data_IF_055697548557
#
_entry.id   IF_055697548557
#
_cell.length_a   1.000
_cell.length_b   1.000
_cell.length_c   1.000
_cell.angle_alpha   90.00
_cell.angle_beta   90.00
_cell.angle_gamma   90.00
#
_symmetry.space_group_name_H-M   'P 1'
#
loop_
_entity.id
_entity.type
_entity.pdbx_description
1 polymer ?
#
# COMPACT_ATOMS: atom_id res chain seq x y z
N UNK A 1 -3.14 -1.55 -5.89
CA UNK A 1 -2.95 -0.24 -5.56
C UNK A 1 -2.78 0.50 -6.87
N UNK A 2 -3.53 1.64 -6.42
CA UNK A 2 -2.96 2.88 -7.23
C UNK A 2 -2.55 3.82 -6.67
N UNK A 3 -2.02 4.72 -7.64
CA UNK A 3 -1.14 5.92 -6.57
C UNK A 3 -1.85 7.37 -7.91
N UNK A 4 -1.65 8.03 -7.42
CA UNK A 4 -2.58 9.32 -8.65
C UNK A 4 -1.67 10.99 -8.09
N UNK A 5 -1.40 11.33 -9.02
CA UNK A 5 -0.88 12.63 -8.41
C UNK A 5 -1.56 13.94 -9.60
N UNK A 6 -2.36 14.34 -8.79
CA UNK A 6 -3.27 15.85 -9.56
C UNK A 6 -2.53 16.48 -9.85
N UNK A 7 -1.55 17.25 -9.78
CA UNK A 7 -0.63 18.01 -10.22
C UNK A 7 0.52 17.70 -11.19
N UNK A 8 0.66 16.63 -11.44
CA UNK A 8 1.56 16.17 -12.80
C UNK A 8 0.59 15.57 -13.24
N UNK A 9 -0.67 14.76 -13.17
CA UNK A 9 -1.80 14.26 -14.29
C UNK A 9 -0.88 12.93 -14.19
N UNK A 10 -0.67 11.95 -13.33
CA UNK A 10 0.11 11.16 -13.10
C UNK A 10 -0.51 9.95 -12.71
N UNK A 11 -0.61 8.83 -12.87
CA UNK A 11 -0.78 7.85 -12.45
C UNK A 11 -0.01 6.29 -12.92
N UNK A 12 0.29 5.81 -11.28
CA UNK A 12 0.96 4.10 -10.98
C UNK A 12 -0.44 3.75 -10.98
N UNK A 13 -0.95 2.90 -11.49
CA UNK A 13 -1.47 1.08 -11.09
C UNK A 13 -0.83 0.25 -11.04
N UNK A 14 -0.06 -0.87 -9.64
CA UNK A 14 0.21 -1.82 -9.50
C UNK A 14 -0.72 -3.02 -8.90
N UNK A 15 -0.78 -4.08 -9.68
CA UNK A 15 -1.61 -5.08 -9.64
C UNK A 15 -0.66 -6.26 -8.96
N UNK A 16 -0.91 -7.19 -8.68
CA UNK A 16 -0.44 -8.07 -7.82
C UNK A 16 -0.81 -9.01 -6.60
N UNK A 17 -0.28 -9.74 -6.17
CA UNK A 17 -0.72 -10.67 -5.08
C UNK A 17 -0.32 -9.69 -3.33
N UNK A 18 -1.22 -9.70 -2.63
CA UNK A 18 -0.81 -9.22 -1.06
C UNK A 18 -0.72 -10.44 0.04
N UNK A 19 0.91 -10.29 0.40
CA UNK A 19 1.24 -11.28 0.74
C UNK A 19 1.60 -10.53 2.16
N UNK A 20 1.18 -11.62 3.71
CA UNK A 20 1.38 -10.63 4.82
C UNK A 20 2.99 -10.87 5.29
N UNK A 21 3.17 -10.03 5.49
CA UNK A 21 4.49 -9.38 6.17
C UNK A 21 4.96 -10.11 7.20
N UNK A 22 6.49 -10.59 7.90
CA UNK A 22 6.21 -11.29 8.98
C UNK A 22 6.10 -10.46 10.06
N UNK A 23 5.56 -11.16 11.37
CA UNK A 23 5.50 -10.34 12.45
C UNK A 23 6.85 -9.49 13.09
N UNK A 24 7.56 -9.92 12.74
CA UNK A 24 9.09 -9.03 13.18
C UNK A 24 9.32 -7.39 12.46
N UNK A 25 9.32 -7.74 11.08
CA UNK A 25 9.17 -6.51 10.78
C UNK A 25 7.51 -5.79 10.47
N UNK A 26 6.80 -6.31 10.87
CA UNK A 26 5.55 -5.65 11.73
C UNK A 26 5.90 -5.25 12.83
N UNK A 27 6.36 -5.57 13.57
CA UNK A 27 6.69 -5.18 15.19
C UNK A 27 7.91 -4.24 14.90
N UNK A 28 8.58 -4.28 13.79
CA UNK A 28 9.69 -3.50 14.07
C UNK A 28 9.10 -2.10 13.26
N UNK A 29 8.62 -1.67 12.44
CA UNK A 29 7.58 -1.10 11.71
C UNK A 29 6.69 -0.29 12.82
N UNK A 30 5.77 -1.27 13.73
CA UNK A 30 4.91 -0.86 14.79
C UNK A 30 6.05 0.30 15.27
N UNK A 31 6.90 0.02 16.09
CA UNK A 31 7.39 0.98 17.07
C UNK A 31 8.64 1.95 16.57
N UNK A 32 8.47 1.68 15.18
CA UNK A 32 9.14 3.52 14.68
C UNK A 32 8.15 4.14 13.74
N UNK A 33 7.10 4.02 14.81
CA UNK A 33 5.67 5.23 14.68
C UNK A 33 5.76 5.81 15.56
N UNK A 34 5.34 7.43 15.52
CA UNK A 34 4.78 8.12 16.72
C UNK A 34 4.47 7.59 17.72
N UNK A 35 4.57 7.60 19.18
CA UNK A 35 3.73 7.05 19.84
C UNK A 35 2.11 7.34 19.88
N UNK A 36 1.50 8.39 19.83
CA UNK A 36 0.41 8.79 19.44
C UNK A 36 -0.55 7.65 17.99
N UNK A 37 0.32 7.56 16.65
CA UNK A 37 0.25 6.51 16.16
C UNK A 37 0.10 5.08 16.49
N UNK A 38 1.20 4.64 17.47
CA UNK A 38 1.06 3.27 18.26
C UNK A 38 -0.42 3.33 19.24
N UNK A 39 -0.69 4.21 19.89
CA UNK A 39 -1.74 4.53 20.70
C UNK A 39 -3.47 3.99 19.40
N UNK A 40 -3.17 4.53 18.52
CA UNK A 40 -4.54 5.33 17.69
C UNK A 40 -4.53 3.31 17.18
N UNK A 41 -3.31 2.75 17.00
CA UNK A 41 -3.91 1.26 16.36
C UNK A 41 -4.68 0.15 17.25
N UNK A 42 -4.24 1.14 18.84
CA UNK A 42 -4.95 0.04 19.66
C UNK A 42 -6.70 0.65 19.70
N UNK A 43 -6.50 2.14 20.03
CA UNK A 43 -8.06 2.47 20.11
C UNK A 43 -8.90 1.97 19.10
N UNK A 44 -8.41 1.94 17.71
CA UNK A 44 -9.42 1.81 16.79
C UNK A 44 -8.96 0.50 16.69
N UNK A 45 -10.17 -0.62 16.67
CA UNK A 45 -10.07 -1.56 15.91
C UNK A 45 -10.92 -1.41 15.08
N UNK A 46 -10.24 -1.26 13.82
CA UNK A 46 -10.21 -0.98 12.21
C UNK A 46 -11.44 -1.28 12.05
N UNK A 47 -12.80 -0.60 11.37
CA UNK A 47 -13.88 -1.12 10.97
C UNK A 47 -15.16 -1.68 11.12
N UNK A 48 -14.98 -1.38 12.67
CA UNK A 48 -16.03 -1.95 13.57
C UNK A 48 -16.76 -1.28 13.29
N UNK A 49 -18.34 -1.72 14.07
CA UNK A 49 -19.05 -0.82 14.67
C UNK A 49 -19.16 -0.07 16.21
N UNK A 50 -19.65 1.59 16.33
CA UNK A 50 -19.40 2.04 17.64
C UNK A 50 -20.24 2.86 17.64
N UNK A 51 -20.45 3.15 19.21
CA UNK A 51 -21.84 3.74 19.21
C UNK A 51 -21.58 5.23 18.96
N UNK A 52 -20.50 6.05 18.85
CA UNK A 52 -20.05 7.31 18.87
C UNK A 52 -18.65 7.66 18.87
N UNK A 53 -17.99 8.66 18.96
CA UNK A 53 -16.86 8.79 18.58
C UNK A 53 -16.29 9.33 19.81
N UNK A 54 -17.15 9.72 21.22
CA UNK A 54 -16.42 9.52 22.63
C UNK A 54 -15.91 8.69 23.21
N UNK A 55 -16.37 7.14 22.37
CA UNK A 55 -15.57 6.15 22.66
C UNK A 55 -13.91 5.71 22.24
N UNK A 56 -13.77 6.50 20.98
CA UNK A 56 -12.61 6.25 20.97
C UNK A 56 -11.59 7.24 21.92
N UNK A 57 -12.10 8.82 22.09
CA UNK A 57 -11.77 9.62 22.29
C UNK A 57 -11.52 9.22 24.59
N UNK A 58 -12.40 8.50 25.00
CA UNK A 58 -12.13 7.97 26.12
C UNK A 58 -10.73 7.03 26.26
N UNK A 59 -10.75 6.05 25.81
CA UNK A 59 -9.82 4.87 24.96
C UNK A 59 -8.56 5.54 24.95
N UNK A 60 -8.66 6.56 24.23
CA UNK A 60 -7.23 7.13 23.87
C UNK A 60 -6.43 7.96 25.31
N UNK A 61 -7.01 8.04 25.87
CA UNK A 61 -7.17 9.14 26.77
C UNK A 61 -7.03 8.08 28.01
N UNK A 62 -7.58 6.69 28.40
CA UNK A 62 -7.19 5.81 29.21
C UNK A 62 -6.06 5.60 28.86
N UNK A 63 -5.47 5.58 27.68
CA UNK A 63 -4.55 4.61 27.00
C UNK A 63 -2.89 5.33 27.17
N UNK A 64 -3.40 6.80 26.91
CA UNK A 64 -2.34 8.04 27.18
C UNK A 64 -1.85 8.27 28.57
N UNK A 65 -2.75 7.76 29.40
CA UNK A 65 -2.76 7.82 30.72
C UNK A 65 -1.50 6.60 31.35
N UNK A 66 -2.02 5.14 30.76
CA UNK A 66 -1.13 3.67 30.74
C UNK A 66 0.02 3.53 30.22
N UNK A 67 0.14 4.60 29.64
CA UNK A 67 1.63 4.67 28.80
C UNK A 67 2.65 5.76 28.99
N UNK A 68 1.85 7.02 29.93
CA UNK A 68 2.35 8.00 30.33
C UNK A 68 4.32 8.11 30.26
N UNK A 69 4.41 7.01 30.95
CA UNK A 69 5.93 6.54 31.01
C UNK A 69 6.60 6.30 29.75
N UNK A 70 7.20 6.82 29.41
CA UNK A 70 7.63 6.82 27.82
C UNK A 70 8.97 5.35 27.62
N UNK A 71 9.57 5.32 28.65
CA UNK A 71 10.12 4.01 28.84
C UNK A 71 9.27 2.67 28.42
N UNK A 72 7.72 2.53 28.85
CA UNK A 72 6.89 1.73 28.46
C UNK A 72 7.10 1.56 26.64
N UNK A 73 7.10 0.25 26.75
CA UNK A 73 6.45 -0.10 25.17
C UNK A 73 5.47 -0.16 25.20
N UNK A 74 4.72 0.13 23.95
CA UNK A 74 3.55 0.25 23.38
C UNK A 74 3.06 -1.28 22.80
N UNK A 75 2.38 -2.03 23.03
CA UNK A 75 2.48 -3.39 22.24
C UNK A 75 2.09 -3.66 21.28
N UNK A 76 2.43 -3.96 19.86
CA UNK A 76 1.25 -3.98 18.82
C UNK A 76 0.26 -5.16 18.73
N UNK A 77 -0.92 -4.66 18.35
CA UNK A 77 -2.00 -5.64 18.42
C UNK A 77 -1.84 -6.85 17.49
N UNK A 78 -2.15 -7.59 17.62
CA UNK A 78 -2.16 -8.82 17.07
C UNK A 78 -3.13 -9.20 15.52
N UNK A 79 -4.03 -7.82 15.26
CA UNK A 79 -4.93 -7.48 14.20
C UNK A 79 -3.94 -6.40 13.48
N UNK A 80 -2.83 -5.87 13.84
CA UNK A 80 -2.19 -5.01 13.38
C UNK A 80 -0.61 -5.61 12.70
N UNK A 81 -0.77 -5.33 11.49
CA UNK A 81 0.59 -5.52 10.52
C UNK A 81 0.62 -4.73 9.15
N UNK A 82 1.41 -5.42 8.21
CA UNK A 82 1.94 -4.79 6.99
C UNK A 82 1.15 -5.68 6.16
N UNK A 83 1.46 -5.68 4.80
CA UNK A 83 1.39 -6.33 3.71
C UNK A 83 2.38 -5.72 2.44
N UNK A 84 3.05 -6.57 1.80
CA UNK A 84 3.74 -6.45 0.57
C UNK A 84 3.19 -7.09 -0.73
N UNK A 85 2.87 -5.95 -1.27
CA UNK A 85 2.46 -6.29 -2.94
C UNK A 85 3.47 -7.10 -3.59
N UNK A 86 3.50 -8.17 -4.13
CA UNK A 86 4.68 -8.85 -5.12
C UNK A 86 3.46 -8.45 -6.32
N UNK A 87 4.31 -7.40 -7.45
CA UNK A 87 3.82 -7.07 -8.40
C UNK A 87 3.79 -7.95 -9.54
N UNK A 88 2.74 -8.47 -10.02
CA UNK A 88 2.38 -9.09 -11.70
C UNK A 88 2.23 -8.50 -12.58
N UNK A 89 1.92 -6.97 -12.46
CA UNK A 89 1.90 -5.46 -13.54
C UNK A 89 2.06 -4.54 -12.91
N UNK A 90 2.19 -3.30 -13.63
CA UNK A 90 2.57 -2.11 -13.46
C UNK A 90 2.31 -1.25 -14.62
N UNK A 91 1.20 -0.17 -14.10
CA UNK A 91 0.88 0.54 -15.45
C UNK A 91 1.09 2.02 -15.11
N UNK A 92 1.72 2.60 -15.85
CA UNK A 92 1.99 4.06 -15.47
C UNK A 92 1.32 4.77 -16.77
N UNK A 93 0.49 5.86 -16.16
CA UNK A 93 -0.26 6.64 -17.21
C UNK A 93 0.15 8.13 -16.73
N UNK A 94 0.65 8.39 -18.38
CA UNK A 94 0.29 10.17 -18.24
C UNK A 94 -0.17 10.81 -19.04
N UNK A 95 -1.23 12.03 -18.26
CA UNK A 95 -2.34 13.04 -18.47
C UNK A 95 -1.19 13.81 -19.85
N UNK A 96 -1.76 13.58 -21.27
CA UNK A 96 -1.75 14.33 -22.40
C UNK A 96 -2.97 15.43 -22.70
N UNK A 97 -2.66 16.97 -22.75
CA UNK A 97 -3.62 18.25 -23.03
C UNK A 97 -4.19 17.33 -24.30
N UNK A 98 -4.11 16.82 -25.38
CA UNK A 98 -4.82 16.16 -26.58
C UNK A 98 -5.57 14.93 -26.34
N UNK A 99 -5.65 14.56 -24.95
CA UNK A 99 -6.37 13.31 -24.66
C UNK A 99 -5.93 11.98 -25.06
N UNK A 100 -4.54 12.18 -25.97
CA UNK A 100 -3.89 11.19 -26.27
C UNK A 100 -3.01 10.35 -25.13
N UNK A 101 -3.65 9.91 -23.95
CA UNK A 101 -2.85 9.61 -22.84
C UNK A 101 -1.69 8.86 -22.96
N UNK A 102 -0.46 8.65 -22.71
CA UNK A 102 0.39 7.70 -22.71
C UNK A 102 0.30 6.64 -21.70
N UNK A 103 0.27 5.20 -21.78
CA UNK A 103 -0.52 4.17 -20.87
C UNK A 103 0.39 3.11 -21.60
N UNK A 104 2.04 3.16 -20.82
CA UNK A 104 2.78 2.10 -20.48
C UNK A 104 2.76 0.95 -19.23
N UNK A 105 2.47 -0.69 -19.74
CA UNK A 105 2.16 -0.91 -18.95
C UNK A 105 3.59 -2.57 -18.63
N UNK A 106 3.99 -2.38 -17.72
CA UNK A 106 4.99 -3.67 -17.56
C UNK A 106 3.92 -4.54 -16.68
N UNK A 107 4.68 -6.09 -17.28
CA UNK A 107 3.88 -7.08 -16.74
C UNK A 107 4.69 -8.23 -16.77
N UNK A 108 4.51 -9.64 -15.77
CA UNK A 108 5.55 -10.78 -16.20
C UNK A 108 4.62 -11.48 -17.20
N UNK A 109 5.34 -11.95 -18.03
CA UNK A 109 4.96 -13.03 -19.26
C UNK A 109 4.52 -14.57 -18.64
N UNK A 110 2.88 -15.09 -19.31
CA UNK A 110 2.35 -16.00 -18.80
C UNK A 110 2.99 -17.11 -19.92
N UNK A 111 3.06 -18.55 -18.94
CA UNK A 111 3.66 -19.50 -19.42
C UNK A 111 3.09 -20.06 -20.35
N UNK A 112 3.43 -20.23 -21.88
CA UNK A 112 3.50 -20.53 -23.00
C UNK A 112 2.88 -19.62 -23.89
N UNK A 113 3.10 -18.09 -23.51
CA UNK A 113 3.08 -16.89 -24.23
C UNK A 113 3.83 -16.85 -25.46
N UNK A 114 3.65 -16.60 -26.69
CA UNK A 114 4.56 -16.49 -27.77
C UNK A 114 3.92 -14.52 -28.12
N UNK A 115 5.14 -14.04 -27.78
CA UNK A 115 5.09 -12.56 -27.99
C UNK A 115 5.13 -11.91 -29.49
N UNK A 116 4.13 -10.94 -29.43
CA UNK A 116 4.70 -9.97 -30.49
C UNK A 116 5.32 -9.23 -30.88
N UNK A 117 6.16 -9.05 -31.69
CA UNK A 117 7.66 -8.25 -31.28
C UNK A 117 7.22 -7.34 -32.16
N UNK A 118 6.46 -6.70 -32.63
CA UNK A 118 5.76 -5.55 -33.04
C UNK A 118 5.35 -4.13 -31.72
N UNK A 119 4.89 -5.19 -31.19
CA UNK A 119 3.78 -4.66 -29.35
C UNK A 119 4.31 -4.73 -28.26
N UNK A 120 5.20 -5.94 -28.20
CA UNK A 120 5.54 -6.09 -27.05
C UNK A 120 7.30 -6.00 -27.14
N UNK A 121 8.16 -5.29 -25.89
CA UNK A 121 8.82 -5.17 -25.83
C UNK A 121 9.51 -6.03 -24.71
N UNK A 122 10.65 -7.06 -24.43
CA UNK A 122 11.75 -7.33 -23.56
C UNK A 122 12.14 -6.28 -22.51
N UNK A 123 11.61 -6.09 -21.51
CA UNK A 123 12.22 -5.03 -20.42
C UNK A 123 13.31 -5.83 -19.30
N UNK A 124 13.82 -5.09 -18.38
CA UNK A 124 14.88 -5.66 -17.91
C UNK A 124 13.96 -7.11 -16.55
N UNK A 125 14.98 -7.60 -16.04
CA UNK A 125 14.64 -8.72 -15.34
C UNK A 125 13.74 -9.85 -15.84
N UNK A 126 13.30 -9.62 -16.91
CA UNK A 126 12.10 -10.92 -17.30
C UNK A 126 11.04 -10.34 -17.64
N UNK A 127 10.26 -8.54 -17.28
CA UNK A 127 9.58 -7.78 -17.82
C UNK A 127 9.11 -7.69 -18.65
N UNK A 128 7.99 -7.36 -19.67
CA UNK A 128 7.23 -6.93 -20.38
C UNK A 128 6.66 -5.78 -20.82
N UNK A 129 6.71 -5.12 -21.34
CA UNK A 129 6.64 -3.56 -21.60
C UNK A 129 6.05 -3.40 -23.08
N UNK A 130 4.43 -2.63 -22.86
CA UNK A 130 3.18 -2.72 -23.80
C UNK A 130 2.67 -1.19 -23.79
N UNK A 131 2.63 -1.02 -24.94
CA UNK A 131 1.89 0.44 -25.10
C UNK A 131 0.57 0.27 -24.91
N UNK A 132 -0.75 0.77 -24.61
CA UNK A 132 -2.30 0.48 -24.30
C UNK A 132 -2.29 1.92 -25.02
N UNK A 133 -4.18 2.02 -25.79
CA UNK A 133 -4.37 3.04 -26.11
C UNK A 133 -5.11 3.75 -24.87
N UNK A 134 -5.14 4.98 -24.40
CA UNK A 134 -5.75 6.00 -23.40
C UNK A 134 -6.81 5.64 -23.09
#
# INVERSE_FOLDING_TARGET
MAIATFALQYKVRIEGRAERISQEESLKYFHSRPRESQLGAIVSQQSTVISSREVLDKKLAALQEKYADESIPIPKPDYWGGYLIVPDSFEFWQGQTNRLHDRLRFRRPVTGEVLDPELTKVADDGWLLERLAP
#
